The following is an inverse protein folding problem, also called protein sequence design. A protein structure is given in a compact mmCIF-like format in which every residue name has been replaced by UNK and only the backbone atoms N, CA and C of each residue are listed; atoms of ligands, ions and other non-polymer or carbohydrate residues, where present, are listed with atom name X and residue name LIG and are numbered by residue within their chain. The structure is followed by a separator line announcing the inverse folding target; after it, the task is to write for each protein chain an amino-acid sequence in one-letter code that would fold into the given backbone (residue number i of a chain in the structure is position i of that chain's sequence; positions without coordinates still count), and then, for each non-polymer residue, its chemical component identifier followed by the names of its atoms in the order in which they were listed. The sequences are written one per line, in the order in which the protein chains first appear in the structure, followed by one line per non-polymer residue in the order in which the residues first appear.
data_IF_826135005172
#
_entry.id   IF_826135005172
#
_cell.length_a   1.000
_cell.length_b   1.000
_cell.length_c   1.000
_cell.angle_alpha   90.00
_cell.angle_beta   90.00
_cell.angle_gamma   90.00
#
_symmetry.space_group_name_H-M   'P 1'
#
loop_
_entity.id
_entity.type
_entity.pdbx_description
1 polymer ?
#
# COMPACT_ATOMS: atom_id res chain seq x y z
N UNK A 1 6.50 43.85 18.86
CA UNK A 1 8.46 43.49 18.63
C UNK A 1 8.11 42.35 18.33
N UNK A 2 7.80 41.37 17.43
CA UNK A 2 7.79 39.65 17.27
C UNK A 2 9.51 39.57 16.49
N UNK A 3 10.31 38.66 16.97
CA UNK A 3 11.56 38.53 16.11
C UNK A 3 11.48 37.00 15.78
N UNK A 4 11.36 37.41 14.50
CA UNK A 4 12.06 35.80 13.91
C UNK A 4 13.04 35.34 13.88
N UNK A 5 13.36 34.31 14.46
CA UNK A 5 14.84 33.51 14.27
C UNK A 5 14.53 32.92 13.16
N UNK A 6 15.45 32.75 11.79
CA UNK A 6 15.43 32.09 10.87
C UNK A 6 16.55 31.17 11.35
N UNK A 7 16.60 29.87 10.78
CA UNK A 7 17.59 29.12 11.26
C UNK A 7 17.81 27.87 9.72
N UNK A 8 19.22 28.63 8.98
CA UNK A 8 19.84 27.82 7.93
C UNK A 8 20.19 27.02 8.87
N UNK A 9 20.44 25.54 8.03
CA UNK A 9 21.04 24.61 7.95
C UNK A 9 21.24 24.19 6.79
N UNK A 10 22.66 23.31 6.84
CA UNK A 10 23.29 23.11 4.97
C UNK A 10 23.44 21.48 4.79
N UNK A 11 22.65 21.32 3.30
CA UNK A 11 22.39 20.07 2.56
C UNK A 11 23.67 19.66 2.43
N UNK A 12 23.98 18.20 3.09
CA UNK A 12 25.74 17.39 2.36
C UNK A 12 24.92 16.04 1.71
N UNK A 13 24.80 16.32 0.41
CA UNK A 13 24.77 15.34 -0.20
C UNK A 13 25.69 14.30 -0.50
N UNK A 14 25.58 12.77 -0.03
CA UNK A 14 27.12 11.74 -0.15
C UNK A 14 25.93 10.83 -1.15
N UNK A 15 26.80 10.75 -2.16
CA UNK A 15 26.67 10.26 -3.25
C UNK A 15 27.59 8.90 -2.88
N UNK A 16 26.80 7.20 -2.98
CA UNK A 16 27.46 6.10 -2.74
C UNK A 16 26.92 5.29 -4.09
N UNK A 17 28.08 5.21 -4.68
CA UNK A 17 27.46 4.01 -5.75
C UNK A 17 28.35 2.74 -5.67
N UNK A 18 27.12 1.28 -5.57
CA UNK A 18 27.67 0.31 -5.54
C UNK A 18 27.08 -0.16 -6.83
N UNK A 19 28.08 -0.79 -7.05
CA UNK A 19 28.57 -2.01 -8.64
C UNK A 19 27.54 -3.33 -8.22
N UNK A 20 26.69 -3.81 -8.99
CA UNK A 20 26.83 -5.14 -9.30
C UNK A 20 26.89 -6.52 -8.48
N UNK A 21 25.86 -7.36 -8.69
CA UNK A 21 25.40 -8.65 -8.71
C UNK A 21 24.45 -8.84 -9.61
N UNK A 22 24.50 -9.91 -10.87
CA UNK A 22 23.61 -9.96 -11.99
C UNK A 22 23.11 -11.10 -11.17
N UNK A 23 22.09 -11.33 -10.62
CA UNK A 23 20.95 -12.88 -10.34
C UNK A 23 19.71 -12.61 -10.98
N UNK A 24 19.81 -14.04 -11.46
CA UNK A 24 18.60 -14.42 -12.39
C UNK A 24 17.59 -14.74 -10.94
N UNK A 25 16.56 -13.91 -11.22
CA UNK A 25 15.27 -14.29 -10.31
C UNK A 25 14.42 -15.30 -10.92
N UNK A 26 14.01 -16.44 -10.61
CA UNK A 26 13.33 -17.67 -10.88
C UNK A 26 11.62 -17.71 -9.77
N UNK A 27 11.40 -17.22 -10.09
CA UNK A 27 9.57 -17.14 -9.39
C UNK A 27 9.63 -19.03 -8.97
N UNK A 28 9.98 -19.28 -7.88
CA UNK A 28 9.24 -20.96 -7.68
C UNK A 28 8.36 -20.93 -7.90
N UNK A 29 7.72 -21.68 -8.19
CA UNK A 29 6.41 -22.53 -7.54
C UNK A 29 6.43 -23.68 -6.92
N UNK A 30 6.44 -24.39 -5.51
CA UNK A 30 6.83 -25.39 -5.77
C UNK A 30 5.85 -26.48 -5.82
N UNK A 31 5.68 -27.43 -7.15
CA UNK A 31 4.49 -28.50 -7.61
C UNK A 31 5.53 -29.43 -8.03
N UNK A 32 5.72 -30.31 -7.18
CA UNK A 32 6.03 -31.90 -7.23
C UNK A 32 4.77 -32.57 -8.16
N UNK A 33 5.85 -33.10 -9.20
CA UNK A 33 4.84 -34.28 -9.63
C UNK A 33 5.72 -34.58 -11.41
N UNK A 34 6.21 -35.91 -11.03
CA UNK A 34 6.95 -36.23 -12.29
C UNK A 34 6.67 -37.08 -13.40
N UNK A 35 7.65 -37.25 -14.20
CA UNK A 35 7.81 -38.50 -15.34
C UNK A 35 7.08 -38.47 -16.59
N UNK A 36 8.53 -38.70 -17.65
CA UNK A 36 7.82 -39.29 -19.22
C UNK A 36 8.71 -38.40 -19.84
N UNK A 37 9.96 -39.21 -20.26
CA UNK A 37 10.77 -39.08 -21.91
C UNK A 37 9.81 -38.88 -22.92
N UNK A 38 10.24 -38.33 -24.16
CA UNK A 38 10.46 -38.48 -25.24
C UNK A 38 11.93 -37.61 -25.73
N UNK A 39 11.88 -38.57 -27.30
CA UNK A 39 13.08 -37.84 -27.25
C UNK A 39 12.21 -37.14 -29.08
N UNK A 40 12.55 -36.61 -29.82
CA UNK A 40 13.43 -35.89 -30.87
C UNK A 40 13.16 -34.83 -32.29
N UNK A 41 13.80 -34.59 -32.77
CA UNK A 41 14.08 -33.82 -33.63
C UNK A 41 14.32 -32.36 -33.89
N UNK A 42 15.15 -32.30 -34.10
CA UNK A 42 16.01 -30.49 -35.09
C UNK A 42 15.12 -29.94 -36.26
N UNK A 43 15.02 -28.93 -36.25
CA UNK A 43 15.08 -28.01 -36.84
C UNK A 43 15.46 -26.68 -37.05
N UNK A 44 16.28 -26.44 -37.93
CA UNK A 44 16.79 -25.37 -38.09
C UNK A 44 16.62 -24.32 -38.89
N UNK A 45 16.28 -23.27 -38.12
CA UNK A 45 15.47 -22.09 -39.34
C UNK A 45 16.64 -20.73 -39.24
N UNK A 46 16.87 -20.64 -40.10
CA UNK A 46 17.72 -18.83 -40.43
C UNK A 46 16.56 -17.69 -40.69
N UNK A 47 16.98 -16.72 -40.29
CA UNK A 47 16.33 -15.80 -40.73
C UNK A 47 16.32 -14.78 -40.09
N UNK A 48 16.82 -13.40 -39.92
CA UNK A 48 16.52 -12.20 -39.46
C UNK A 48 17.18 -11.39 -38.24
N UNK A 49 18.62 -10.93 -38.66
CA UNK A 49 19.17 -10.00 -38.29
C UNK A 49 18.42 -8.82 -38.17
N UNK A 50 17.99 -8.13 -37.22
CA UNK A 50 17.24 -6.78 -36.95
C UNK A 50 18.47 -6.08 -36.68
N UNK A 51 19.34 -5.13 -37.07
CA UNK A 51 20.07 -4.20 -36.75
C UNK A 51 19.56 -3.24 -35.76
N UNK A 52 19.27 -3.31 -34.62
CA UNK A 52 19.38 -2.36 -33.49
C UNK A 52 20.47 -1.20 -33.88
N UNK A 53 19.59 0.14 -34.06
CA UNK A 53 20.14 1.25 -33.74
C UNK A 53 20.73 1.57 -32.79
N UNK A 54 21.60 1.83 -32.44
CA UNK A 54 22.58 2.50 -30.85
C UNK A 54 21.91 3.98 -30.87
N UNK A 55 21.02 4.48 -30.24
CA UNK A 55 20.66 5.56 -29.91
C UNK A 55 21.15 5.74 -28.39
N UNK A 56 22.14 7.04 -28.30
CA UNK A 56 22.67 7.45 -27.03
C UNK A 56 21.38 7.83 -26.48
N UNK A 57 20.94 6.76 -25.83
CA UNK A 57 19.60 7.37 -24.77
C UNK A 57 20.29 7.28 -23.32
N UNK A 58 19.70 8.44 -22.25
CA UNK A 58 19.98 8.30 -20.84
C UNK A 58 19.30 6.70 -20.72
N UNK A 59 20.40 6.67 -19.74
CA UNK A 59 20.50 5.33 -18.93
C UNK A 59 19.02 5.17 -18.55
N UNK A 60 17.93 4.04 -19.52
CA UNK A 60 16.84 4.23 -19.76
C UNK A 60 16.33 3.36 -18.04
N UNK A 61 15.51 3.75 -17.01
CA UNK A 61 14.95 3.22 -15.70
C UNK A 61 13.94 2.03 -16.24
N UNK A 62 14.31 1.16 -17.01
CA UNK A 62 13.62 0.29 -17.50
C UNK A 62 13.59 -0.69 -16.83
N UNK A 63 12.57 -1.23 -15.84
CA UNK A 63 12.04 -2.20 -15.24
C UNK A 63 12.17 -3.12 -16.21
N UNK A 64 12.36 -4.96 -16.22
CA UNK A 64 12.41 -5.42 -16.66
C UNK A 64 11.42 -6.83 -16.61
N UNK A 65 10.39 -7.22 -17.30
CA UNK A 65 9.34 -8.17 -17.01
C UNK A 65 8.43 -7.91 -17.93
N UNK A 66 7.74 -9.43 -18.22
CA UNK A 66 6.55 -9.37 -18.92
C UNK A 66 5.36 -8.50 -17.86
N UNK A 67 4.84 -7.06 -19.15
CA UNK A 67 3.76 -6.79 -18.70
C UNK A 67 2.39 -6.87 -19.26
N UNK A 68 2.25 -7.63 -20.18
CA UNK A 68 1.09 -8.26 -20.54
C UNK A 68 0.02 -8.45 -19.84
N UNK A 69 -1.22 -8.21 -19.88
CA UNK A 69 -2.08 -9.09 -18.71
C UNK A 69 -2.37 -10.09 -19.67
N UNK A 70 -2.22 -11.40 -19.01
CA UNK A 70 -2.72 -12.65 -19.53
C UNK A 70 -4.11 -12.66 -20.39
N UNK A 71 -4.45 -13.77 -20.91
CA UNK A 71 -5.93 -13.75 -21.60
C UNK A 71 -6.84 -13.70 -20.93
N UNK A 72 -7.87 -13.18 -20.91
CA UNK A 72 -8.67 -12.70 -20.17
C UNK A 72 -9.88 -14.05 -19.58
N UNK A 73 -9.89 -14.03 -18.75
CA UNK A 73 -11.06 -15.03 -17.62
C UNK A 73 -12.38 -14.43 -17.64
N UNK A 74 -13.31 -15.59 -17.30
CA UNK A 74 -14.68 -14.70 -16.63
C UNK A 74 -14.83 -13.85 -15.93
N UNK A 75 -13.75 -13.70 -15.10
CA UNK A 75 -13.72 -12.60 -14.13
C UNK A 75 -12.43 -11.38 -14.77
N UNK A 76 -12.40 -11.29 -15.63
CA UNK A 76 -11.40 -10.28 -15.74
C UNK A 76 -12.54 -9.26 -16.23
N UNK A 77 -12.44 -8.08 -15.32
CA UNK A 77 -13.18 -6.55 -15.45
C UNK A 77 -13.27 -6.30 -16.89
N UNK A 78 -14.12 -6.14 -17.47
CA UNK A 78 -14.49 -5.94 -18.98
C UNK A 78 -14.71 -3.92 -19.27
N UNK A 79 -14.75 -3.76 -18.45
CA UNK A 79 -15.42 -2.29 -18.77
C UNK A 79 -14.38 -1.46 -18.82
N UNK A 80 -14.29 -0.66 -20.34
CA UNK A 80 -13.75 0.25 -20.90
C UNK A 80 -12.72 1.46 -19.59
N UNK A 81 -13.56 1.73 -18.46
CA UNK A 81 -13.03 2.26 -17.68
C UNK A 81 -11.61 1.40 -16.85
N UNK A 82 -11.77 -0.11 -17.09
CA UNK A 82 -10.53 -0.25 -16.08
C UNK A 82 -9.33 -1.36 -17.38
N UNK A 83 -9.63 -0.42 -18.14
CA UNK A 83 -8.55 -0.72 -19.64
C UNK A 83 -8.34 -2.86 -19.58
N UNK A 84 -9.55 -3.01 -19.77
CA UNK A 84 -9.13 -4.65 -19.82
C UNK A 84 -8.56 -4.99 -20.52
N UNK A 85 -7.40 -6.42 -20.40
CA UNK A 85 -6.23 -6.84 -20.76
C UNK A 85 -5.11 -5.36 -21.63
N UNK A 86 -5.15 -4.87 -20.35
CA UNK A 86 -3.89 -3.59 -20.60
C UNK A 86 -3.02 -3.92 -19.04
N UNK A 87 -3.35 -4.39 -18.11
CA UNK A 87 -2.86 -4.16 -17.20
C UNK A 87 -3.69 -5.96 -15.87
N UNK A 88 -2.24 -6.32 -15.69
CA UNK A 88 -2.00 -7.55 -14.42
C UNK A 88 -3.20 -7.50 -13.32
N UNK A 89 -3.02 -6.09 -12.93
CA UNK A 89 -3.64 -5.64 -11.39
C UNK A 89 -5.12 -4.81 -11.70
N UNK A 90 -5.52 -5.00 -12.97
CA UNK A 90 -6.78 -4.09 -13.66
C UNK A 90 -6.71 -2.23 -13.43
N UNK A 91 -5.50 -2.19 -13.59
CA UNK A 91 -5.05 -0.44 -13.59
C UNK A 91 -6.24 0.50 -14.57
N UNK A 92 -6.86 1.92 -13.79
CA UNK A 92 -8.08 2.57 -14.08
C UNK A 92 -7.18 3.58 -14.85
N UNK A 93 -5.79 3.89 -14.46
CA UNK A 93 -4.91 4.56 -15.59
C UNK A 93 -4.17 3.73 -15.78
N UNK A 94 -3.65 3.66 -17.50
CA UNK A 94 -2.56 2.76 -17.91
C UNK A 94 -1.45 3.60 -18.34
N UNK A 95 -0.34 3.87 -17.88
CA UNK A 95 0.93 5.13 -17.55
C UNK A 95 2.43 4.60 -18.83
N UNK A 96 2.09 3.11 -19.01
CA UNK A 96 2.97 2.51 -20.01
C UNK A 96 4.37 2.86 -19.74
N UNK A 97 5.00 2.92 -18.78
CA UNK A 97 6.15 3.32 -18.34
C UNK A 97 6.87 4.46 -18.37
N UNK A 98 5.55 5.57 -17.90
CA UNK A 98 5.75 6.98 -17.52
C UNK A 98 6.60 7.03 -16.74
N UNK A 99 7.60 8.25 -16.17
CA UNK A 99 8.19 8.80 -15.52
C UNK A 99 8.16 8.94 -14.48
N UNK A 100 6.63 9.50 -14.12
CA UNK A 100 5.67 9.56 -13.30
C UNK A 100 4.32 8.74 -13.38
N UNK A 101 4.32 8.61 -12.19
CA UNK A 101 2.48 7.45 -12.09
C UNK A 101 2.18 7.68 -10.67
N UNK A 102 0.87 7.07 -10.68
CA UNK A 102 0.21 6.88 -9.10
C UNK A 102 -0.32 5.58 -9.15
N UNK A 103 0.08 5.01 -7.99
CA UNK A 103 -1.09 3.95 -7.97
C UNK A 103 -1.83 4.45 -6.38
N UNK A 104 -3.18 3.63 -6.85
CA UNK A 104 -3.96 3.41 -4.99
C UNK A 104 -3.79 1.87 -4.57
N UNK A 105 -3.47 2.11 -3.44
CA UNK A 105 -3.94 1.08 -2.58
C UNK A 105 -4.47 0.08 -2.74
N UNK A 106 -5.01 -0.88 -3.38
CA UNK A 106 -5.74 -1.83 -3.77
C UNK A 106 -6.45 -2.75 -3.10
N UNK A 107 -5.72 -3.40 -2.09
CA UNK A 107 -5.94 -4.80 -1.31
C UNK A 107 -4.73 -4.28 -0.45
N UNK A 108 -4.92 -4.61 0.98
CA UNK A 108 -3.89 -4.42 1.93
C UNK A 108 -4.50 -5.83 3.14
N UNK A 109 -3.21 -6.67 3.84
CA UNK A 109 -3.74 -7.34 4.48
C UNK A 109 -2.54 -7.98 5.58
N UNK A 110 -3.50 -6.82 6.84
CA UNK A 110 -2.60 -6.88 8.39
C UNK A 110 -2.29 -7.75 8.76
N UNK A 111 -0.82 -8.56 9.19
CA UNK A 111 -0.82 -9.93 9.98
C UNK A 111 -0.72 -9.08 11.06
N UNK A 112 -0.34 -7.89 11.29
CA UNK A 112 -0.26 -7.27 12.74
C UNK A 112 -0.43 -5.74 12.93
N UNK A 113 -1.27 -5.38 13.92
CA UNK A 113 -1.90 -6.05 14.74
C UNK A 113 -3.08 -6.79 14.61
N UNK A 114 -3.07 -8.25 15.58
CA UNK A 114 -4.21 -9.22 15.39
C UNK A 114 -5.42 -7.98 15.44
N UNK A 115 -5.45 -6.95 16.00
CA UNK A 115 -6.75 -6.30 16.16
C UNK A 115 -7.11 -5.78 14.46
N UNK A 116 -6.33 -5.78 13.66
CA UNK A 116 -6.31 -5.50 12.26
C UNK A 116 -6.57 -6.31 11.17
N UNK A 117 -5.97 -7.77 11.89
CA UNK A 117 -6.11 -9.08 10.82
C UNK A 117 -7.46 -9.51 10.79
N UNK A 118 -8.18 -8.58 11.87
CA UNK A 118 -9.69 -10.05 11.91
C UNK A 118 -10.75 -8.87 12.63
N UNK A 119 -11.96 -9.83 12.20
CA UNK A 119 -13.35 -9.19 13.02
C UNK A 119 -13.79 -8.22 12.13
N UNK A 120 -14.89 -7.09 12.68
CA UNK A 120 -14.73 -5.87 12.62
C UNK A 120 -14.01 -4.66 11.65
N UNK A 121 -12.79 -4.62 12.31
CA UNK A 121 -11.24 -3.94 11.81
C UNK A 121 -11.31 -4.67 10.21
N UNK A 122 -11.02 -5.78 10.64
CA UNK A 122 -10.47 -6.65 8.91
C UNK A 122 -11.68 -6.17 7.71
N UNK A 123 -13.07 -6.51 8.45
CA UNK A 123 -14.38 -5.95 7.69
C UNK A 123 -14.25 -4.83 7.35
N UNK A 124 -14.14 -3.49 7.96
CA UNK A 124 -14.02 -1.96 7.72
C UNK A 124 -12.86 -1.79 7.32
N UNK A 125 -11.62 -2.33 7.46
CA UNK A 125 -10.48 -2.14 6.21
C UNK A 125 -10.62 -2.27 4.64
N UNK A 126 -10.99 -3.46 4.96
CA UNK A 126 -11.39 -4.43 3.50
C UNK A 126 -12.55 -3.58 2.77
N UNK A 127 -13.70 -2.96 3.82
CA UNK A 127 -14.76 -2.33 3.11
C UNK A 127 -14.33 -0.76 2.99
N UNK A 128 -12.98 -0.83 3.17
CA UNK A 128 -12.64 1.13 3.00
C UNK A 128 -12.07 0.62 1.58
N UNK A 129 -11.25 -0.44 1.15
CA UNK A 129 -10.60 -0.74 0.35
C UNK A 129 -11.30 -1.86 -0.93
N UNK A 130 -12.75 -2.37 -0.61
CA UNK A 130 -13.29 -3.31 -1.18
C UNK A 130 -15.18 -2.54 -1.79
N UNK A 131 -15.76 -2.61 -2.61
CA UNK A 131 -16.27 -2.30 -3.93
C UNK A 131 -17.75 -2.02 -3.41
N UNK A 132 -19.00 -0.95 -4.05
CA UNK A 132 -19.81 -1.70 -4.69
C UNK A 132 -19.53 -1.76 -5.84
N UNK A 133 -20.16 -2.63 -7.05
CA UNK A 133 -19.92 -2.64 -8.30
C UNK A 133 -20.74 -2.00 -9.34
N UNK A 134 -20.36 -1.47 -10.51
CA UNK A 134 -19.68 -1.82 -11.31
C UNK A 134 -18.76 -1.90 -12.35
N UNK A 135 -18.17 -0.85 -12.37
CA UNK A 135 -17.27 -0.18 -13.03
C UNK A 135 -16.00 -0.46 -12.61
N UNK A 136 -15.37 -1.72 -12.78
CA UNK A 136 -14.24 -2.29 -12.80
C UNK A 136 -13.67 -3.09 -11.12
N UNK A 137 -14.87 -3.55 -10.37
CA UNK A 137 -14.19 -3.81 -9.20
C UNK A 137 -13.33 -3.12 -8.51
N UNK A 138 -13.05 -2.16 -8.79
CA UNK A 138 -11.74 -0.84 -7.77
C UNK A 138 -13.28 0.11 -7.54
N UNK A 139 -12.56 0.50 -6.16
CA UNK A 139 -13.95 1.15 -5.65
C UNK A 139 -13.76 2.38 -5.89
N UNK A 140 -15.37 2.66 -5.73
CA UNK A 140 -14.83 4.05 -5.97
C UNK A 140 -14.88 5.29 -4.81
N UNK A 141 -14.22 4.40 -3.56
CA UNK A 141 -13.84 4.87 -2.44
C UNK A 141 -13.41 6.51 -2.63
N UNK A 142 -14.47 7.58 -2.15
CA UNK A 142 -13.94 9.37 -2.19
C UNK A 142 -12.80 9.18 -1.37
N UNK A 143 -12.05 8.50 -0.85
CA UNK A 143 -10.88 8.55 0.39
C UNK A 143 -9.73 6.92 -0.58
N UNK A 144 -8.73 7.33 -0.97
CA UNK A 144 -7.71 6.49 -0.92
C UNK A 144 -6.24 6.76 -0.64
N UNK A 145 -5.48 5.58 -0.25
CA UNK A 145 -4.33 5.80 0.14
C UNK A 145 -3.52 5.73 -1.38
N UNK A 146 -2.48 6.60 -1.74
CA UNK A 146 -1.82 7.20 -3.00
C UNK A 146 -0.20 6.93 -2.80
N UNK A 147 0.32 6.04 -3.42
CA UNK A 147 1.31 6.12 -4.19
C UNK A 147 1.99 6.67 -5.09
N UNK A 148 2.01 8.04 -5.28
CA UNK A 148 2.35 8.79 -6.52
C UNK A 148 3.92 8.88 -6.94
N UNK A 149 4.64 8.01 -7.51
CA UNK A 149 6.01 8.22 -8.32
C UNK A 149 6.61 9.47 -9.37
N UNK A 150 7.71 10.25 -9.20
CA UNK A 150 8.36 10.89 -9.50
C UNK A 150 9.65 10.22 -10.18
N UNK A 151 9.79 9.91 -10.97
CA UNK A 151 11.49 9.01 -10.94
C UNK A 151 12.57 9.78 -11.52
N UNK A 152 11.63 11.05 -12.03
CA UNK A 152 13.15 11.68 -12.39
C UNK A 152 13.27 12.98 -11.34
N UNK A 153 12.56 13.35 -10.09
CA UNK A 153 12.65 13.84 -9.19
C UNK A 153 13.58 12.80 -7.75
N UNK A 154 13.35 11.51 -8.22
CA UNK A 154 13.39 10.51 -7.23
C UNK A 154 12.69 10.44 -6.26
N UNK A 155 11.75 10.49 -6.03
CA UNK A 155 10.86 10.90 -5.04
C UNK A 155 9.39 9.96 -5.18
N UNK A 156 8.92 9.20 -3.81
CA UNK A 156 7.49 8.79 -3.69
C UNK A 156 6.99 9.76 -3.06
N UNK A 157 5.73 10.24 -3.07
CA UNK A 157 4.86 11.28 -2.42
C UNK A 157 3.96 10.22 -2.22
N UNK A 158 3.68 10.11 -0.59
CA UNK A 158 2.40 8.99 -0.42
C UNK A 158 1.76 9.54 0.61
N UNK A 159 0.19 9.31 0.66
CA UNK A 159 -0.78 9.82 1.89
C UNK A 159 -2.18 9.49 1.63
N UNK A 160 -3.20 9.79 2.48
CA UNK A 160 -4.70 9.41 1.66
C UNK A 160 -4.30 10.41 0.48
N UNK A 161 -6.11 10.47 -0.16
CA UNK A 161 -6.74 11.36 -1.33
C UNK A 161 -8.17 11.61 -1.39
N UNK A 162 -8.62 12.28 -1.88
CA UNK A 162 -10.16 12.15 -2.25
C UNK A 162 -9.98 12.16 -3.45
N UNK A 163 -10.70 11.64 -4.49
CA UNK A 163 -11.00 11.66 -5.47
C UNK A 163 -12.01 12.94 -5.93
N UNK A 164 -11.58 13.48 -6.88
CA UNK A 164 -12.16 14.63 -7.54
C UNK A 164 -13.92 14.76 -7.74
N UNK A 165 -14.26 15.43 -8.18
CA UNK A 165 -15.84 15.54 -7.95
C UNK A 165 -15.77 15.87 -9.66
N UNK A 166 -16.95 14.96 -10.48
CA UNK A 166 -17.10 14.77 -11.94
C UNK A 166 -17.26 13.24 -13.04
N UNK A 167 -17.20 13.34 -14.31
CA UNK A 167 -17.01 11.97 -14.75
C UNK A 167 -15.74 11.77 -15.32
N UNK A 168 -14.50 12.22 -14.66
CA UNK A 168 -13.29 11.82 -14.72
C UNK A 168 -12.47 12.69 -13.33
N UNK A 169 -12.72 12.04 -12.92
CA UNK A 169 -11.99 12.25 -11.43
C UNK A 169 -10.94 11.90 -11.10
N UNK A 170 -9.58 12.59 -11.39
CA UNK A 170 -8.06 11.94 -10.45
C UNK A 170 -8.55 11.80 -9.01
N UNK A 171 -7.35 11.71 -8.23
CA UNK A 171 -6.95 11.93 -6.74
C UNK A 171 -6.06 12.72 -7.04
N UNK A 172 -6.76 13.64 -5.92
CA UNK A 172 -5.99 14.55 -5.12
C UNK A 172 -5.50 14.12 -3.79
N UNK A 173 -4.36 14.22 -3.45
CA UNK A 173 -3.86 14.09 -2.17
C UNK A 173 -4.34 14.72 -0.76
N UNK A 174 -4.76 14.65 0.11
CA UNK A 174 -5.01 15.79 1.30
C UNK A 174 -4.35 16.13 2.08
N UNK A 175 -3.88 17.19 1.98
CA UNK A 175 -3.21 18.53 3.24
C UNK A 175 -4.16 18.96 3.80
N UNK A 176 -4.82 18.48 4.79
CA UNK A 176 -5.80 19.21 5.78
C UNK A 176 -6.04 18.45 7.02
N UNK A 177 -6.78 18.97 7.92
CA UNK A 177 -6.46 18.61 9.58
C UNK A 177 -7.90 17.78 9.39
N UNK A 178 -7.66 16.24 9.80
CA UNK A 178 -9.19 15.22 9.96
C UNK A 178 -9.15 14.66 11.40
N UNK A 179 -10.14 14.96 11.75
CA UNK A 179 -10.16 14.03 13.23
C UNK A 179 -8.87 14.64 14.61
N UNK A 180 -8.74 15.86 14.07
CA UNK A 180 -7.18 17.02 14.55
C UNK A 180 -6.26 16.32 14.58
N UNK A 181 -6.20 15.60 13.91
CA UNK A 181 -4.95 15.53 13.21
C UNK A 181 -4.35 15.88 11.94
N UNK A 182 -3.27 16.32 11.68
CA UNK A 182 -2.60 16.97 10.63
C UNK A 182 -2.44 15.36 9.40
N UNK A 183 -3.69 15.24 8.35
CA UNK A 183 -3.38 14.61 7.03
C UNK A 183 -2.28 14.99 6.38
N UNK A 184 -1.30 14.66 6.33
CA UNK A 184 -0.49 15.68 5.40
C UNK A 184 0.64 14.62 4.30
N UNK A 185 0.67 14.65 3.16
CA UNK A 185 1.15 13.76 2.46
C UNK A 185 2.59 13.16 2.62
N UNK A 186 3.78 12.31 2.52
CA UNK A 186 4.83 12.39 3.26
C UNK A 186 5.67 12.20 1.59
N UNK A 187 6.46 12.97 1.57
CA UNK A 187 7.94 13.04 0.62
C UNK A 187 8.76 11.79 0.64
N UNK A 188 8.89 10.78 0.26
CA UNK A 188 10.64 10.22 0.82
C UNK A 188 11.30 9.89 -0.31
N UNK A 189 12.48 9.71 -0.40
CA UNK A 189 13.64 9.54 -1.87
C UNK A 189 13.14 8.32 -1.79
N UNK A 190 13.17 7.79 -3.32
CA UNK A 190 13.24 6.56 -3.73
C UNK A 190 13.99 5.92 -5.06
N UNK A 191 14.57 5.21 -4.99
CA UNK A 191 15.30 4.60 -6.40
C UNK A 191 14.64 3.74 -6.64
N UNK A 192 13.96 3.14 -8.04
CA UNK A 192 13.71 2.04 -8.84
C UNK A 192 14.76 1.70 -9.36
N UNK A 193 15.79 0.54 -9.09
CA UNK A 193 16.02 0.05 -10.28
C UNK A 193 16.13 -0.37 -11.40
N UNK A 194 16.68 -1.06 -12.03
CA UNK A 194 16.60 -1.75 -13.45
C UNK A 194 15.41 -3.41 -12.95
N UNK A 195 15.44 -3.57 -11.62
CA UNK A 195 14.59 -4.48 -11.05
C UNK A 195 13.13 -3.67 -10.85
N UNK A 196 12.66 -3.16 -10.92
CA UNK A 196 11.89 -1.88 -10.18
C UNK A 196 11.39 -2.28 -8.26
N UNK A 197 12.56 -3.02 -8.15
CA UNK A 197 12.69 -3.15 -6.12
C UNK A 197 11.94 -1.94 -5.58
N UNK A 198 10.83 -2.20 -4.84
CA UNK A 198 10.15 -1.47 -4.24
C UNK A 198 10.86 -1.53 -2.67
N UNK A 199 11.83 -0.78 -2.20
CA UNK A 199 12.23 -0.71 -0.67
C UNK A 199 12.74 0.85 -0.79
N UNK A 200 11.52 1.45 0.30
CA UNK A 200 11.30 3.14 0.59
C UNK A 200 11.12 3.12 2.31
N UNK A 201 11.90 4.11 3.06
CA UNK A 201 11.57 4.48 4.31
C UNK A 201 10.45 5.98 4.36
N UNK A 202 9.54 5.43 4.22
CA UNK A 202 8.34 6.62 3.96
C UNK A 202 9.17 7.47 5.24
N UNK A 203 8.85 7.16 6.79
CA UNK A 203 8.80 8.36 8.03
C UNK A 203 7.44 7.84 8.43
N UNK A 204 6.89 9.48 9.09
CA UNK A 204 6.10 9.41 10.21
C UNK A 204 4.41 9.57 9.35
N UNK A 205 3.53 8.70 8.79
CA UNK A 205 2.26 9.33 8.36
C UNK A 205 1.10 8.45 8.59
N UNK A 206 -0.21 9.91 8.90
CA UNK A 206 -1.65 9.63 9.49
C UNK A 206 -2.52 8.92 7.76
N UNK A 207 -2.73 8.23 7.71
CA UNK A 207 -3.71 7.35 6.39
C UNK A 207 -5.16 7.58 7.23
N UNK A 208 -5.93 8.18 6.52
CA UNK A 208 -7.59 8.51 6.78
C UNK A 208 -7.94 7.31 6.69
N UNK A 209 -8.81 6.53 7.14
CA UNK A 209 -9.74 5.63 7.05
C UNK A 209 -10.81 6.43 7.24
N UNK A 210 -11.76 5.65 6.25
CA UNK A 210 -13.31 6.05 6.29
C UNK A 210 -14.23 4.81 6.50
N UNK A 211 -15.24 5.38 6.93
CA UNK A 211 -16.34 4.15 7.47
C UNK A 211 -17.81 4.48 6.97
N UNK A 212 -17.93 5.81 6.28
CA UNK A 212 -19.57 6.13 6.17
C UNK A 212 -19.11 6.72 4.87
N UNK A 213 -20.41 6.23 3.93
CA UNK A 213 -20.21 6.70 2.63
C UNK A 213 -20.57 8.20 2.37
N UNK A 214 -20.65 9.51 3.77
CA UNK A 214 -21.26 10.80 3.97
C UNK A 214 -20.22 11.77 3.87
N UNK A 215 -18.65 10.77 3.97
CA UNK A 215 -17.75 11.48 4.59
C UNK A 215 -17.78 12.19 6.23
N UNK A 216 -18.70 12.16 6.82
CA UNK A 216 -19.20 12.93 8.14
C UNK A 216 -18.09 12.03 9.19
N UNK A 217 -17.45 11.04 8.84
CA UNK A 217 -16.66 10.33 10.51
C UNK A 217 -15.91 9.72 9.32
N UNK A 218 -14.38 9.79 9.87
CA UNK A 218 -13.26 9.44 9.31
C UNK A 218 -12.27 9.42 11.02
N UNK A 219 -11.55 7.92 11.10
CA UNK A 219 -10.50 8.12 11.80
C UNK A 219 -9.29 8.32 10.40
N UNK A 220 -7.82 8.23 11.53
CA UNK A 220 -6.78 7.67 10.96
C UNK A 220 -5.87 6.65 11.80
N UNK A 221 -4.82 6.52 10.96
CA UNK A 221 -4.04 5.33 11.39
C UNK A 221 -2.49 5.91 11.55
N UNK A 222 -1.95 6.01 12.77
CA UNK A 222 -1.22 6.96 12.79
C UNK A 222 0.46 6.42 12.59
N UNK A 223 0.68 5.94 11.25
CA UNK A 223 2.17 4.68 11.09
C UNK A 223 3.28 6.14 11.73
N UNK A 224 4.27 5.56 12.19
CA UNK A 224 5.03 5.81 12.73
C UNK A 224 6.35 4.83 12.07
N UNK A 225 7.81 5.63 11.36
CA UNK A 225 8.48 5.09 10.40
C UNK A 225 7.99 3.93 9.66
N UNK A 226 7.05 4.32 8.83
CA UNK A 226 6.54 3.07 7.96
C UNK A 226 7.55 3.11 6.45
N UNK A 227 8.06 1.82 6.43
CA UNK A 227 8.27 1.20 5.05
C UNK A 227 7.54 0.85 4.33
N UNK A 228 8.06 1.19 2.92
CA UNK A 228 7.17 -0.34 2.18
C UNK A 228 8.58 -0.92 1.26
N UNK A 229 8.60 -2.26 1.60
CA UNK A 229 9.49 -2.85 1.06
C UNK A 229 9.62 -4.51 0.55
N UNK A 230 10.05 -5.26 -0.40
CA UNK A 230 10.15 -6.42 -0.50
C UNK A 230 9.12 -6.74 -1.05
N UNK A 231 8.80 -5.82 -2.55
CA UNK A 231 7.74 -6.16 -3.52
C UNK A 231 8.44 -5.34 -4.81
N UNK A 232 7.97 -5.42 -5.96
CA UNK A 232 8.21 -4.64 -7.18
C UNK A 232 6.97 -3.73 -7.86
N UNK A 233 7.23 -2.63 -8.44
CA UNK A 233 6.36 -1.85 -9.35
C UNK A 233 6.52 -2.36 -10.42
N UNK A 234 5.35 -2.84 -11.24
CA UNK A 234 5.57 -3.53 -12.72
C UNK A 234 6.11 -2.63 -13.75
N UNK A 235 6.73 -3.63 -14.34
CA UNK A 235 7.75 -2.68 -15.76
C UNK A 235 6.70 -1.52 -16.47
N UNK A 236 5.97 -1.53 -16.85
CA UNK A 236 4.45 -0.54 -17.44
C UNK A 236 4.20 0.31 -16.11
N UNK A 237 4.58 0.55 -14.85
CA UNK A 237 4.31 1.12 -14.17
C UNK A 237 2.94 1.21 -13.38
N UNK A 238 2.34 0.30 -14.07
CA UNK A 238 0.53 0.07 -13.47
C UNK A 238 0.45 -0.64 -11.88
N UNK A 239 1.22 -1.35 -11.71
CA UNK A 239 0.88 -2.28 -10.51
C UNK A 239 2.16 -2.65 -9.60
N UNK A 240 1.45 -2.76 -8.84
CA UNK A 240 2.26 -3.39 -7.52
C UNK A 240 1.38 -4.45 -7.14
N UNK A 241 1.97 -6.20 -7.09
CA UNK A 241 1.05 -7.23 -7.11
C UNK A 241 -0.23 -7.78 -8.19
N UNK A 242 -1.19 -8.43 -8.19
CA UNK A 242 -1.46 -9.00 -9.46
C UNK A 242 -2.92 -9.20 -9.22
N UNK A 243 -4.04 -8.76 -9.97
CA UNK A 243 -5.61 -9.37 -9.79
C UNK A 243 -5.82 -10.24 -9.72
N UNK A 244 -6.53 -11.49 -9.36
CA UNK A 244 -6.68 -12.76 -9.25
C UNK A 244 -7.60 -13.28 -10.23
N UNK A 245 -7.73 -12.72 -11.13
CA UNK A 245 -9.31 -13.12 -11.86
C UNK A 245 -9.33 -14.38 -12.33
N UNK A 246 -8.44 -14.95 -12.89
CA UNK A 246 -8.30 -16.56 -12.75
C UNK A 246 -8.31 -17.76 -11.66
N UNK A 247 -8.57 -17.01 -10.28
CA UNK A 247 -9.26 -17.71 -9.44
C UNK A 247 -10.67 -17.50 -9.09
N UNK A 248 -10.73 -16.24 -9.29
CA UNK A 248 -11.96 -16.01 -8.90
C UNK A 248 -13.40 -16.89 -9.51
N UNK A 249 -14.34 -16.54 -9.30
CA UNK A 249 -15.53 -17.96 -9.29
C UNK A 249 -16.56 -17.30 -10.39
N UNK A 250 -16.16 -17.47 -11.13
CA UNK A 250 -17.76 -16.46 -11.75
C UNK A 250 -19.37 -16.95 -11.20
N UNK A 251 -19.29 -18.81 -10.71
CA UNK A 251 -20.61 -18.76 -9.85
C UNK A 251 -20.98 -18.29 -8.72
N UNK A 252 -19.78 -17.02 -8.34
CA UNK A 252 -19.54 -16.62 -6.94
C UNK A 252 -19.86 -15.11 -7.81
N UNK A 253 -20.41 -14.43 -8.75
CA UNK A 253 -19.91 -13.24 -9.35
C UNK A 253 -18.95 -12.53 -9.15
N UNK A 254 -17.19 -13.41 -9.32
CA UNK A 254 -16.37 -13.11 -9.02
C UNK A 254 -15.94 -12.37 -7.88
N UNK A 255 -16.56 -12.81 -6.37
CA UNK A 255 -16.67 -11.89 -5.29
C UNK A 255 -15.14 -12.38 -4.28
N UNK A 256 -14.40 -11.46 -4.50
CA UNK A 256 -13.50 -12.13 -3.22
C UNK A 256 -13.59 -13.02 -2.12
N UNK A 257 -12.98 -13.57 -1.42
CA UNK A 257 -13.49 -14.71 -0.30
C UNK A 257 -11.96 -14.81 0.17
N UNK A 258 -12.02 -15.03 1.46
CA UNK A 258 -11.05 -14.88 2.29
C UNK A 258 -10.05 -16.27 1.91
N UNK A 259 -10.37 -17.23 1.07
CA UNK A 259 -9.27 -18.01 0.69
C UNK A 259 -8.94 -17.88 -1.04
N UNK A 260 -9.69 -17.12 -1.21
CA UNK A 260 -9.20 -16.30 -2.88
C UNK A 260 -9.26 -15.06 -2.41
N UNK A 261 -8.52 -14.24 -2.38
CA UNK A 261 -8.76 -12.57 -2.48
C UNK A 261 -8.36 -12.63 -3.78
N UNK A 262 -9.15 -11.02 -3.96
CA UNK A 262 -9.21 -9.88 -5.35
C UNK A 262 -7.73 -10.31 -5.88
N UNK A 263 -7.23 -9.68 -5.17
CA UNK A 263 -5.46 -9.45 -5.36
C UNK A 263 -4.60 -10.39 -5.04
N UNK A 264 -3.76 -10.90 -5.52
CA UNK A 264 -2.31 -11.42 -5.02
C UNK A 264 -1.40 -9.80 -4.80
N UNK A 265 -0.97 -10.42 -3.59
CA UNK A 265 0.18 -9.21 -2.85
C UNK A 265 1.76 -9.19 -3.37
N UNK A 266 1.60 -7.84 -3.96
CA UNK A 266 3.32 -7.73 -4.52
C UNK A 266 4.13 -6.77 -3.60
N UNK A 267 4.06 -6.15 -2.41
CA UNK A 267 5.07 -5.41 -1.49
C UNK A 267 4.32 -5.94 0.27
N UNK A 268 5.05 -5.35 0.94
CA UNK A 268 4.83 -5.22 2.40
C UNK A 268 5.41 -4.27 2.70
N UNK A 269 4.50 -3.85 4.09
CA UNK A 269 4.91 -2.46 4.88
C UNK A 269 4.74 -2.92 6.13
N UNK A 270 5.79 -1.73 6.67
CA UNK A 270 6.09 -2.46 8.36
C UNK A 270 6.01 -0.76 8.87
N UNK A 271 5.99 -0.68 9.96
CA UNK A 271 5.74 0.25 11.21
C UNK A 271 5.51 0.17 12.13
N UNK A 272 4.93 1.30 12.98
CA UNK A 272 4.64 1.06 14.68
C UNK A 272 3.27 2.18 14.71
N UNK A 273 2.79 2.07 15.81
CA UNK A 273 1.76 2.84 16.10
C UNK A 273 2.02 3.13 17.79
N UNK A 274 2.08 4.36 18.26
CA UNK A 274 2.43 4.29 19.53
C UNK A 274 0.62 4.74 20.46
N UNK A 275 1.06 3.98 21.45
CA UNK A 275 -0.48 4.01 22.66
C UNK A 275 -0.97 4.68 22.82
N UNK A 276 -0.40 6.09 23.00
CA UNK A 276 -0.84 7.73 23.21
C UNK A 276 -1.24 7.97 21.85
N UNK A 277 -1.05 7.86 20.79
CA UNK A 277 -1.51 8.36 19.73
C UNK A 277 -2.67 7.83 18.87
N UNK A 278 -2.45 6.36 19.31
CA UNK A 278 -3.59 5.83 19.26
C UNK A 278 -4.93 5.86 20.11
N UNK A 279 -4.92 6.15 21.42
CA UNK A 279 -5.60 6.55 22.29
C UNK A 279 -6.51 7.96 22.11
N UNK A 280 -5.31 8.78 21.32
CA UNK A 280 -5.83 10.16 20.99
C UNK A 280 -6.99 9.73 19.97
N UNK A 281 -6.78 8.48 19.17
CA UNK A 281 -7.81 8.68 17.71
C UNK A 281 -9.42 7.98 18.34
N UNK A 282 -10.38 8.42 17.89
CA UNK A 282 -11.50 8.05 17.96
C UNK A 282 -12.24 6.95 17.38
N UNK A 283 -12.86 6.15 17.37
CA UNK A 283 -13.09 5.07 16.45
C UNK A 283 -15.25 5.19 16.76
N UNK A 284 -15.35 6.26 15.86
CA UNK A 284 -17.36 6.62 16.78
C UNK A 284 -17.84 5.17 16.58
N UNK A 285 -17.85 4.65 15.53
CA UNK A 285 -18.87 3.72 15.48
C UNK A 285 -18.77 2.47 16.58
N UNK A 286 -17.30 2.25 16.96
CA UNK A 286 -17.12 1.80 18.00
C UNK A 286 -17.62 2.02 19.21
N UNK A 287 -17.42 3.96 19.51
CA UNK A 287 -17.35 4.27 20.59
C UNK A 287 -15.89 4.22 21.23
N UNK A 288 -15.19 4.17 21.03
CA UNK A 288 -13.65 3.76 22.07
C UNK A 288 -12.73 4.56 20.71
N UNK A 289 -11.46 4.17 21.60
CA UNK A 289 -10.40 4.88 20.91
C UNK A 289 -9.50 3.97 19.99
N UNK A 290 -8.68 3.98 19.25
CA UNK A 290 -7.81 2.92 18.56
C UNK A 290 -7.02 2.41 19.32
N UNK A 291 -6.62 2.80 20.66
CA UNK A 291 -5.73 1.83 21.44
C UNK A 291 -6.52 0.82 22.09
N UNK A 292 -7.70 1.32 22.59
CA UNK A 292 -8.59 0.62 23.38
C UNK A 292 -9.51 -0.81 22.28
N UNK A 293 -9.15 -0.41 21.04
CA UNK A 293 -9.69 -1.23 19.56
C UNK A 293 -8.39 -2.32 19.77
N UNK A 294 -7.25 -2.01 19.33
CA UNK A 294 -6.13 -2.45 19.68
C UNK A 294 -5.65 -3.70 20.87
N UNK A 295 -6.54 -3.24 21.56
CA UNK A 295 -6.04 -4.46 22.83
C UNK A 295 -6.61 -5.77 22.76
N UNK A 296 -7.88 -5.30 21.67
CA UNK A 296 -8.60 -6.41 21.33
C UNK A 296 -9.32 -6.76 22.88
N UNK A 297 -9.55 -6.14 23.78
CA UNK A 297 -10.02 -6.65 25.07
C UNK A 297 -10.45 -5.06 25.87
N UNK A 298 -11.41 -4.61 25.50
CA UNK A 298 -11.91 -3.55 26.16
C UNK A 298 -13.05 -3.56 27.39
N UNK A 299 -12.85 -4.35 27.83
CA UNK A 299 -13.48 -4.90 29.38
C UNK A 299 -12.15 -4.61 29.91
N UNK A 300 -11.06 -5.68 29.81
CA UNK A 300 -9.66 -4.82 30.43
C UNK A 300 -9.15 -3.78 30.46
N UNK A 301 -8.89 -3.26 28.93
CA UNK A 301 -8.04 -2.27 29.03
C UNK A 301 -8.94 -0.98 28.50
N UNK A 302 -10.15 -1.26 28.48
CA UNK A 302 -11.27 0.00 28.54
C UNK A 302 -11.60 0.97 29.47
N UNK A 303 -11.54 2.36 29.70
CA UNK A 303 -12.01 2.87 30.39
C UNK A 303 -12.99 3.79 29.95
N UNK A 304 -14.58 4.26 30.54
CA UNK A 304 -15.33 5.02 30.14
C UNK A 304 -15.00 6.34 30.55
N UNK A 305 -14.45 7.04 29.48
CA UNK A 305 -14.36 8.33 29.53
C UNK A 305 -15.47 9.27 28.63
N UNK A 306 -16.33 10.20 28.90
CA UNK A 306 -17.52 11.09 28.56
C UNK A 306 -18.65 9.97 28.14
N UNK A 307 -18.42 9.78 26.42
CA UNK A 307 -19.12 9.00 25.83
C UNK A 307 -18.40 7.42 24.87
N UNK A 308 -16.98 7.66 25.07
CA UNK A 308 -16.19 6.81 24.40
C UNK A 308 -15.09 6.11 25.54
N UNK A 309 -14.90 4.87 25.11
CA UNK A 309 -13.70 3.89 25.85
C UNK A 309 -12.20 4.47 25.33
N UNK A 310 -11.38 4.84 26.42
CA UNK A 310 -10.31 5.41 26.47
C UNK A 310 -9.00 4.26 26.84
N UNK A 311 -8.28 4.27 26.97
CA UNK A 311 -7.18 3.26 26.86
C UNK A 311 -7.17 3.32 28.56
N UNK A 312 -7.21 2.72 29.52
CA UNK A 312 -7.29 2.33 30.89
C UNK A 312 -5.90 3.52 31.61
N UNK A 313 -5.66 4.34 32.38
CA UNK A 313 -4.42 4.44 32.78
C UNK A 313 -4.03 3.78 33.97
N UNK A 314 -3.06 3.64 34.41
CA UNK A 314 -2.71 3.49 35.81
C UNK A 314 -1.85 4.35 36.49
N UNK A 315 -1.58 4.21 37.82
CA UNK A 315 -1.87 5.31 39.06
C UNK A 315 -0.76 6.55 38.48
N UNK A 316 0.59 6.23 37.64
CA UNK A 316 1.55 7.54 36.86
C UNK A 316 0.96 7.65 35.80
N UNK A 317 -0.33 7.58 35.46
CA UNK A 317 -0.99 8.04 34.01
C UNK A 317 -0.53 7.43 32.78
N UNK A 318 0.54 6.64 32.52
CA UNK A 318 0.26 5.56 31.79
C UNK A 318 -0.73 4.38 31.49
N UNK A 319 -0.54 4.57 29.82
CA UNK A 319 -1.78 3.50 29.49
C UNK A 319 -1.05 1.99 29.97
N UNK A 320 -2.42 1.24 30.50
CA UNK A 320 -2.19 -0.19 30.98
C UNK A 320 -2.12 -1.20 30.19
N UNK A 321 -2.76 -1.17 28.87
CA UNK A 321 -2.10 -2.00 27.71
C UNK A 321 -0.64 -2.02 27.24
N UNK A 322 -0.03 -2.70 27.12
CA UNK A 322 1.13 -3.38 26.57
C UNK A 322 1.06 -3.68 25.35
N UNK A 323 1.88 -2.90 24.08
CA UNK A 323 1.86 -3.19 23.33
C UNK A 323 3.34 -4.41 22.97
N UNK A 324 3.43 -4.47 21.61
CA UNK A 324 4.57 -5.63 21.45
C UNK A 324 5.67 -4.45 20.55
N UNK A 325 5.77 -3.55 20.28
CA UNK A 325 6.89 -2.58 20.13
C UNK A 325 7.10 -1.66 21.10
N UNK A 326 8.60 -0.99 21.09
CA UNK A 326 9.44 0.02 22.17
C UNK A 326 9.59 1.30 21.12
N UNK A 327 8.56 2.54 21.22
CA UNK A 327 8.67 3.43 19.91
C UNK A 327 10.16 4.13 20.19
N UNK A 328 10.94 4.13 21.21
CA UNK A 328 11.77 4.79 21.39
C UNK A 328 12.94 4.53 21.12
N UNK A 329 13.10 3.19 20.81
CA UNK A 329 14.30 2.11 20.58
C UNK A 329 14.44 1.56 19.09
N UNK A 330 12.70 1.28 18.83
CA UNK A 330 12.37 0.62 17.84
C UNK A 330 12.20 -0.50 17.22
N UNK A 331 12.25 -1.64 18.36
CA UNK A 331 12.55 -2.90 18.89
C UNK A 331 11.25 -3.30 19.03
N UNK A 332 11.48 -4.99 19.10
CA UNK A 332 10.31 -5.86 20.13
C UNK A 332 10.24 -5.45 21.55
N UNK A 333 9.24 -5.39 21.95
CA UNK A 333 9.00 -4.73 23.34
C UNK A 333 9.83 -5.49 24.08
N UNK A 334 9.69 -4.88 25.79
CA UNK A 334 10.39 -5.49 26.37
C UNK A 334 10.00 -5.02 27.86
N UNK A 335 10.10 -5.74 29.09
CA UNK A 335 9.43 -5.54 30.49
C UNK A 335 9.64 -3.79 30.41
N UNK A 336 10.72 -3.06 30.34
CA UNK A 336 10.99 -1.71 30.40
C UNK A 336 10.48 -0.98 29.47
N UNK A 337 10.20 -1.57 28.31
CA UNK A 337 9.15 -0.39 27.16
C UNK A 337 8.25 -1.30 26.32
N UNK A 338 6.98 -0.92 26.68
CA UNK A 338 6.18 -1.64 25.64
C UNK A 338 5.26 -0.64 25.15
N UNK A 339 5.12 0.72 24.90
CA UNK A 339 4.55 1.88 24.76
C UNK A 339 4.04 2.06 23.41
N UNK A 340 3.77 1.11 22.04
CA UNK A 340 3.90 1.20 21.02
C UNK A 340 3.33 -0.58 20.24
N UNK A 341 2.06 -0.13 18.82
CA UNK A 341 2.03 -1.69 18.70
C UNK A 341 3.02 -2.16 17.28
N UNK A 342 3.32 -3.00 17.10
CA UNK A 342 4.36 -3.37 15.44
C UNK A 342 2.84 -3.52 14.66
N UNK A 343 3.00 -3.08 13.41
CA UNK A 343 2.08 -2.90 11.88
C UNK A 343 2.92 -3.60 11.27
N UNK A 344 2.67 -4.71 10.87
CA UNK A 344 2.74 -5.49 9.42
C UNK A 344 1.77 -6.16 8.47
N UNK A 345 1.99 -5.44 7.13
CA UNK A 345 0.92 -5.72 6.08
C UNK A 345 1.27 -6.61 4.85
N UNK A 346 0.80 -7.13 3.99
CA UNK A 346 1.33 -7.11 2.96
C UNK A 346 0.35 -6.65 1.56
N UNK A 347 0.74 -5.88 0.80
CA UNK A 347 -0.40 -5.13 0.13
C UNK A 347 -0.10 -5.36 -1.75
N UNK A 348 -1.20 -4.73 -2.30
CA UNK A 348 -1.82 -4.47 -3.48
C UNK A 348 -1.89 -3.40 -4.41
N UNK A 349 -1.57 -2.77 -5.34
CA UNK A 349 -2.11 -0.99 -5.90
C UNK A 349 -2.09 -1.20 -7.20
N UNK A 350 -3.01 -0.43 -7.65
CA UNK A 350 -3.23 -0.38 -9.24
C UNK A 350 -2.81 0.88 -9.63
N UNK A 351 -2.77 1.27 -11.03
CA UNK A 351 -2.48 2.32 -11.58
C UNK A 351 -3.96 2.90 -11.70
N UNK A 352 -3.96 4.53 -11.42
CA UNK A 352 -4.92 5.88 -11.08
C UNK A 352 -3.94 7.08 -11.79
N UNK A 353 -5.41 7.73 -12.03
CA UNK A 353 -5.35 8.70 -12.56
C UNK A 353 -5.09 9.88 -11.63
N UNK A 354 -4.34 11.55 -11.36
CA UNK A 354 -4.21 12.02 -10.24
C UNK A 354 -4.90 13.08 -11.04
N UNK A 355 -5.30 13.97 -9.84
CA UNK A 355 -5.97 15.57 -10.61
C UNK A 355 -5.01 16.48 -10.62
N UNK A 356 -4.74 16.95 -11.95
CA UNK A 356 -3.73 17.98 -12.07
C UNK A 356 -3.68 18.98 -11.10
#
# INVERSE_FOLDING_TARGET
MFAFIVRNAPFALAVAALAGCSSNVSFGGDGDGGGGGGATSSAQGAGGSTTSSAGSGTPGLACSGPNSAGPATACTPQDAGCNPGKSVCAAVEVVDGAPSFALKMAHISFSKPAALSSGIAKSVLQNWLGPPPPVCHIPNFLLAWIFRFDLTAGTLTTGGARQGAGMAPGFQLIDDISAGAAITPVVAPIALGAGCDLDVTVGDLNVPIQYDPGFASNFHLPFRKLRLHGGKVSPDHNCIGVYNDALLSPGDACAPTDAVPAYTHGAQLDGWMSLEEADAVIISPLQQSLCVFLSQDAAAYGEQVDQYKLCARGPDGQIVFKGDWCSATDQPATAGCADAVKVTATFAASGVKMAP
#
